data_IF_655760719558
#
_entry.id   IF_655760719558
#
_cell.length_a   1.000
_cell.length_b   1.000
_cell.length_c   1.000
_cell.angle_alpha   90.00
_cell.angle_beta   90.00
_cell.angle_gamma   90.00
#
_symmetry.space_group_name_H-M   'P 1'
#
loop_
_entity.id
_entity.type
_entity.pdbx_description
1 polymer ?
#
# COMPACT_ATOMS: atom_id res chain seq x y z
N UNK A 1 15.63 -16.88 -1.76
CA UNK A 1 14.98 -17.65 -2.69
C UNK A 1 13.88 -16.86 -3.77
N UNK A 2 14.12 -16.72 -4.94
CA UNK A 2 12.94 -15.78 -5.69
C UNK A 2 12.34 -17.18 -6.60
N UNK A 3 10.81 -16.36 -6.33
CA UNK A 3 10.04 -17.44 -6.59
C UNK A 3 8.86 -16.70 -7.70
N UNK A 4 8.85 -16.34 -9.12
CA UNK A 4 7.76 -16.18 -9.81
C UNK A 4 6.67 -15.33 -9.46
N UNK A 5 7.01 -14.27 -10.21
CA UNK A 5 5.49 -13.46 -10.51
C UNK A 5 5.01 -13.57 -11.13
N UNK A 6 3.53 -14.81 -11.03
CA UNK A 6 2.50 -14.91 -12.10
C UNK A 6 1.69 -14.15 -12.60
N UNK A 7 1.54 -13.42 -14.00
CA UNK A 7 0.95 -12.80 -14.43
C UNK A 7 -0.41 -12.37 -14.01
N UNK A 8 -0.60 -11.12 -14.29
CA UNK A 8 -2.03 -10.32 -13.86
C UNK A 8 -2.72 -10.06 -15.24
N UNK A 9 -4.02 -10.48 -15.41
CA UNK A 9 -4.98 -10.34 -16.75
C UNK A 9 -5.77 -9.77 -15.65
N UNK A 10 -6.51 -8.59 -16.36
CA UNK A 10 -7.55 -7.55 -15.74
C UNK A 10 -8.76 -7.81 -16.88
N UNK A 11 -9.98 -7.63 -16.59
CA UNK A 11 -11.06 -7.48 -16.63
C UNK A 11 -11.86 -6.85 -16.22
N UNK A 12 -12.51 -5.37 -17.14
CA UNK A 12 -12.64 -4.40 -17.79
C UNK A 12 -14.52 -4.72 -17.10
N UNK A 13 -14.52 -3.36 -15.88
CA UNK A 13 -15.89 -3.45 -15.77
C UNK A 13 -15.97 -2.32 -14.48
N UNK A 14 -15.79 -1.26 -14.25
CA UNK A 14 -16.65 -0.44 -13.27
C UNK A 14 -16.33 -0.45 -11.65
N UNK A 15 -15.81 0.25 -10.69
CA UNK A 15 -15.17 -0.47 -9.63
C UNK A 15 -14.31 -1.19 -9.48
N UNK A 16 -12.83 -1.40 -9.55
CA UNK A 16 -11.37 -2.04 -9.46
C UNK A 16 -11.46 -2.41 -8.17
N UNK A 17 -12.05 -3.28 -7.45
CA UNK A 17 -11.45 -4.17 -5.95
C UNK A 17 -10.47 -4.68 -6.84
N UNK A 18 -9.29 -4.60 -5.83
CA UNK A 18 -7.88 -4.56 -6.00
C UNK A 18 -7.89 -5.90 -5.02
N UNK A 19 -7.97 -6.91 -6.30
CA UNK A 19 -7.49 -8.42 -5.32
C UNK A 19 -6.70 -8.76 -5.15
N UNK A 20 -5.73 -8.86 -3.58
CA UNK A 20 -4.88 -9.07 -2.63
C UNK A 20 -4.75 -10.49 -2.76
N UNK A 21 -4.74 -11.76 -4.09
CA UNK A 21 -4.89 -13.52 -3.39
C UNK A 21 -4.14 -13.83 -2.22
N UNK A 22 -4.31 -13.62 -0.94
CA UNK A 22 -3.54 -14.35 0.19
C UNK A 22 -4.42 -15.17 0.63
N UNK A 23 -3.88 -16.32 1.17
CA UNK A 23 -4.30 -17.63 1.70
C UNK A 23 -5.01 -16.42 2.89
N UNK A 24 -6.55 -16.98 3.57
CA UNK A 24 -7.46 -16.57 4.38
C UNK A 24 -6.69 -15.88 5.59
N UNK A 25 -5.97 -17.05 6.19
CA UNK A 25 -5.02 -16.69 7.38
C UNK A 25 -3.75 -15.92 6.99
N UNK A 26 -3.56 -16.02 6.07
CA UNK A 26 -2.20 -14.89 5.26
C UNK A 26 -3.23 -13.43 5.33
N UNK A 27 -4.35 -13.28 5.02
CA UNK A 27 -4.72 -11.95 4.52
C UNK A 27 -5.24 -11.19 6.44
N UNK A 28 -5.64 -12.05 7.31
CA UNK A 28 -5.41 -10.84 8.78
C UNK A 28 -4.01 -10.67 8.88
N UNK A 29 -3.40 -11.55 8.32
CA UNK A 29 -1.95 -10.71 8.99
C UNK A 29 -1.36 -10.46 8.54
N UNK A 30 -1.55 -10.33 7.24
CA UNK A 30 -0.75 -9.74 6.19
C UNK A 30 -1.36 -8.38 6.34
N UNK A 31 -2.85 -7.78 6.07
CA UNK A 31 -3.60 -6.41 5.87
C UNK A 31 -3.63 -5.90 7.67
N UNK A 32 -3.12 -6.75 8.81
CA UNK A 32 -3.02 -6.11 9.72
C UNK A 32 -2.05 -4.40 9.54
N UNK A 33 -2.57 -3.53 10.03
CA UNK A 33 -1.98 -1.99 9.56
C UNK A 33 -1.49 -1.76 8.69
N UNK A 34 -2.50 -2.40 7.69
CA UNK A 34 -2.28 -1.66 6.11
C UNK A 34 -3.33 -0.35 5.77
N UNK A 35 -2.94 0.82 5.49
CA UNK A 35 -3.64 1.86 4.44
C UNK A 35 -3.31 1.83 3.06
N UNK A 36 -4.35 1.81 2.12
CA UNK A 36 -4.72 1.73 1.32
C UNK A 36 -4.60 3.21 0.99
N UNK A 37 -4.03 4.15 -0.37
CA UNK A 37 -3.91 5.47 -0.45
C UNK A 37 -4.06 5.69 -1.67
N UNK A 38 -4.62 6.69 -2.19
CA UNK A 38 -4.52 7.11 -3.98
C UNK A 38 -3.75 8.26 -3.97
N UNK A 39 -3.06 8.70 -4.69
CA UNK A 39 -2.19 10.03 -4.63
C UNK A 39 -2.82 10.75 -6.16
N UNK A 40 -3.91 12.08 -5.65
CA UNK A 40 -4.58 12.81 -6.29
C UNK A 40 -3.94 13.80 -6.90
N UNK A 41 -2.84 13.75 -7.67
CA UNK A 41 -2.06 14.38 -8.54
C UNK A 41 -1.58 14.32 -10.17
N UNK A 42 -2.12 15.39 -10.62
CA UNK A 42 -2.38 15.37 -12.25
C UNK A 42 -1.23 14.65 -12.99
N UNK A 43 0.17 15.19 -12.47
CA UNK A 43 1.30 14.15 -12.72
C UNK A 43 1.67 13.29 -12.27
N UNK A 44 2.73 12.90 -13.29
CA UNK A 44 3.30 10.90 -13.00
C UNK A 44 4.17 10.84 -11.67
N UNK A 45 3.57 9.96 -10.63
CA UNK A 45 4.41 9.63 -8.84
C UNK A 45 5.17 8.60 -9.50
N UNK A 46 6.17 9.66 -9.28
CA UNK A 46 7.71 8.87 -9.53
C UNK A 46 8.06 7.85 -8.11
N UNK A 47 7.97 6.79 -7.94
CA UNK A 47 7.68 5.29 -6.91
C UNK A 47 8.87 5.92 -5.68
N UNK A 48 9.89 5.72 -6.41
CA UNK A 48 11.33 6.04 -5.70
C UNK A 48 11.04 7.35 -4.68
N UNK A 49 10.85 8.42 -5.18
CA UNK A 49 10.96 9.82 -5.17
C UNK A 49 10.06 9.72 -3.85
N UNK A 50 8.57 8.88 -4.15
CA UNK A 50 7.27 9.13 -3.55
C UNK A 50 7.83 8.73 -2.05
N UNK A 51 8.34 7.73 -2.29
CA UNK A 51 8.93 6.35 -1.22
C UNK A 51 9.29 6.57 0.25
N UNK A 52 10.40 8.13 -0.74
CA UNK A 52 11.44 8.63 0.07
C UNK A 52 11.17 9.25 0.58
N UNK A 53 10.18 10.82 0.45
CA UNK A 53 9.86 11.56 1.09
C UNK A 53 8.45 11.15 1.80
N UNK A 54 7.80 9.83 1.86
CA UNK A 54 6.66 9.96 2.92
C UNK A 54 7.43 9.11 3.79
N UNK A 55 8.65 8.43 3.35
CA UNK A 55 8.99 7.77 4.71
C UNK A 55 9.88 8.64 5.41
N UNK A 56 10.06 10.25 5.28
CA UNK A 56 10.76 11.27 5.90
C UNK A 56 9.92 12.08 6.36
N UNK A 57 8.26 11.68 5.83
CA UNK A 57 7.51 12.62 6.50
C UNK A 57 6.70 11.91 7.73
N UNK A 58 6.81 10.75 7.53
CA UNK A 58 5.79 9.70 8.86
C UNK A 58 6.74 9.03 9.83
N UNK A 59 7.74 9.55 9.59
CA UNK A 59 9.31 9.02 10.69
C UNK A 59 8.57 7.64 11.62
N UNK A 60 8.16 6.75 11.00
CA UNK A 60 7.35 5.52 11.71
C UNK A 60 8.43 4.62 12.48
N UNK A 61 7.90 4.00 13.80
CA UNK A 61 8.62 3.61 14.66
C UNK A 61 8.97 2.15 14.26
N UNK A 62 8.22 1.45 13.69
CA UNK A 62 8.94 0.31 12.78
C UNK A 62 9.71 0.28 11.32
N UNK A 63 9.24 1.60 10.91
CA UNK A 63 9.37 1.35 9.31
C UNK A 63 8.21 0.99 8.45
N UNK A 64 8.03 1.81 7.38
CA UNK A 64 6.37 1.08 6.41
C UNK A 64 7.26 0.27 4.99
N UNK A 65 6.35 -0.92 5.09
CA UNK A 65 5.99 -1.53 3.65
C UNK A 65 5.49 -0.20 2.99
N UNK A 66 5.94 -0.08 1.44
CA UNK A 66 4.85 0.39 -0.02
C UNK A 66 4.80 -0.58 -0.45
N UNK A 67 3.59 -0.80 -1.07
CA UNK A 67 3.50 -1.69 -2.74
C UNK A 67 2.34 -0.67 -3.23
N UNK A 68 3.05 -0.89 -4.74
CA UNK A 68 2.62 0.42 -5.80
C UNK A 68 1.63 -1.15 -6.70
N UNK A 69 0.48 -0.82 -6.00
CA UNK A 69 -0.77 -1.02 -7.00
C UNK A 69 -1.07 -0.46 -8.22
N UNK A 70 -0.82 0.51 -9.24
CA UNK A 70 -1.10 0.97 -10.32
C UNK A 70 -1.98 2.48 -9.92
N UNK A 71 -1.96 3.10 -11.02
CA UNK A 71 -3.35 3.65 -11.20
C UNK A 71 -2.84 4.92 -9.90
N UNK A 72 -1.65 5.43 -9.24
CA UNK A 72 -1.59 5.90 -8.03
C UNK A 72 -1.99 5.34 -7.00
N UNK A 73 -2.54 3.98 -7.13
CA UNK A 73 -2.93 3.77 -5.90
C UNK A 73 -1.82 3.06 -4.56
N UNK A 74 -1.24 2.85 -3.72
CA UNK A 74 -0.67 2.29 -3.13
C UNK A 74 -1.07 1.76 -1.55
N UNK A 75 -0.64 0.50 -1.31
CA UNK A 75 -0.51 -0.19 -0.18
C UNK A 75 0.34 0.40 0.70
N UNK A 76 -0.05 1.34 1.88
CA UNK A 76 0.91 1.30 3.22
C UNK A 76 0.97 0.39 4.43
N UNK A 77 2.00 -0.15 4.60
CA UNK A 77 1.92 -1.56 5.98
C UNK A 77 2.77 -0.86 6.79
N UNK A 78 2.18 -0.66 8.52
CA UNK A 78 2.82 -0.43 8.79
C UNK A 78 3.21 -1.56 9.93
N UNK A 79 4.05 -1.86 11.00
CA UNK A 79 4.49 -2.57 11.62
C UNK A 79 3.52 -2.54 13.30
N UNK A 80 3.05 -1.53 13.58
CA UNK A 80 2.93 -1.06 14.81
C UNK A 80 1.57 -0.26 14.90
N UNK A 81 0.41 -0.33 15.65
CA UNK A 81 -0.60 0.19 15.61
C UNK A 81 -0.86 1.45 15.89
N UNK A 82 0.11 1.77 16.45
CA UNK A 82 0.42 3.39 17.05
C UNK A 82 1.05 4.48 15.83
N UNK A 83 1.49 3.50 14.61
CA UNK A 83 2.40 3.72 13.49
C UNK A 83 1.05 4.65 12.41
N UNK A 84 -0.04 3.57 12.84
CA UNK A 84 -1.27 3.84 12.11
C UNK A 84 -2.28 4.75 12.44
N UNK A 85 -2.35 4.70 13.87
CA UNK A 85 -3.29 5.89 14.47
C UNK A 85 -2.92 7.29 14.63
N UNK A 86 -1.55 7.44 14.60
CA UNK A 86 -0.79 8.40 13.81
C UNK A 86 -1.07 9.04 12.72
N UNK A 87 -1.42 8.78 11.62
CA UNK A 87 -1.82 8.71 9.98
C UNK A 87 -3.00 8.64 9.63
N UNK A 88 -3.66 8.44 11.17
CA UNK A 88 -5.60 8.79 10.68
C UNK A 88 -5.97 9.66 11.33
N UNK A 89 -6.14 11.25 10.53
CA UNK A 89 -6.62 12.51 11.41
C UNK A 89 -8.44 12.24 10.86
N UNK A 90 -8.93 12.44 12.00
CA UNK A 90 -10.00 12.39 11.97
C UNK A 90 -10.74 13.69 11.04
N UNK A 91 -11.32 13.55 9.91
CA UNK A 91 -11.40 14.08 9.12
C UNK A 91 -13.20 15.04 9.07
#
# INVERSE_FOLDING_TARGET
MENNLVNLTIEDGEDEVWQINLGEELILTYCKYCLVRSFLVASIVHFDSMRNTMANVWHSIGGVIITDLGEKDFVFRYYYKVDVDSRIIDA
#
